data_IF_317754969699
#
_entry.id   IF_317754969699
#
_cell.length_a   1.000
_cell.length_b   1.000
_cell.length_c   1.000
_cell.angle_alpha   90.00
_cell.angle_beta   90.00
_cell.angle_gamma   90.00
#
_symmetry.space_group_name_H-M   'P 1'
#
loop_
_entity.id
_entity.type
_entity.pdbx_description
1 polymer ?
#
# COMPACT_ATOMS: atom_id res chain seq x y z
N UNK A 1 -7.80 15.55 -3.06
CA UNK A 1 -8.29 14.51 -4.33
C UNK A 1 -9.57 13.67 -4.18
N UNK A 2 -10.19 13.27 -4.29
CA UNK A 2 -11.40 11.96 -4.16
C UNK A 2 -10.63 11.04 -4.52
N UNK A 3 -10.37 9.93 -3.53
CA UNK A 3 -10.64 8.69 -4.09
C UNK A 3 -11.44 7.73 -4.13
N UNK A 4 -11.93 6.70 -5.37
CA UNK A 4 -12.58 5.77 -5.55
C UNK A 4 -12.28 5.23 -3.94
N UNK A 5 -13.73 5.00 -3.62
CA UNK A 5 -13.65 4.24 -2.34
C UNK A 5 -14.76 3.12 -2.12
N UNK A 6 -16.05 3.47 -3.33
CA UNK A 6 -17.02 1.88 -3.45
C UNK A 6 -16.36 1.07 -4.55
N UNK A 7 -16.48 -0.07 -4.31
CA UNK A 7 -16.20 -1.37 -4.96
C UNK A 7 -17.63 -2.33 -5.54
N UNK A 8 -17.70 -2.40 -6.92
CA UNK A 8 -18.59 -3.29 -7.01
C UNK A 8 -18.31 -4.71 -8.22
N UNK A 9 -18.34 -5.64 -7.84
CA UNK A 9 -17.94 -7.08 -8.55
C UNK A 9 -18.85 -6.98 -9.90
N UNK A 10 -18.11 -7.40 -11.11
CA UNK A 10 -19.34 -7.62 -12.16
C UNK A 10 -18.83 -8.64 -12.95
N UNK A 11 -20.22 -9.48 -13.34
CA UNK A 11 -20.21 -10.66 -14.42
C UNK A 11 -20.92 -10.54 -15.13
N UNK A 12 -20.51 -10.91 -16.67
CA UNK A 12 -21.33 -11.63 -17.59
C UNK A 12 -22.23 -12.42 -17.34
N UNK A 13 -23.60 -12.55 -17.99
CA UNK A 13 -24.41 -13.34 -17.35
C UNK A 13 -24.41 -14.96 -18.72
N UNK A 14 -24.04 -14.33 -19.69
CA UNK A 14 -22.98 -15.58 -20.77
C UNK A 14 -21.63 -15.33 -20.83
N UNK A 15 -21.31 -17.13 -20.42
CA UNK A 15 -19.82 -16.82 -19.72
C UNK A 15 -18.74 -16.66 -21.38
N UNK A 16 -19.52 -17.10 -22.59
CA UNK A 16 -19.05 -16.65 -23.89
C UNK A 16 -18.35 -15.86 -24.38
N UNK A 17 -19.11 -14.29 -23.58
CA UNK A 17 -19.06 -13.20 -24.10
C UNK A 17 -17.40 -12.58 -23.61
N UNK A 18 -16.62 -12.40 -24.45
CA UNK A 18 -15.46 -11.87 -24.18
C UNK A 18 -15.22 -10.37 -23.65
N UNK A 19 -14.77 -10.68 -21.93
CA UNK A 19 -15.08 -9.84 -21.00
C UNK A 19 -13.96 -8.67 -22.02
N UNK A 20 -13.25 -8.97 -22.77
CA UNK A 20 -12.03 -8.07 -23.25
C UNK A 20 -12.94 -6.33 -24.33
N UNK A 21 -14.46 -6.57 -24.36
CA UNK A 21 -15.06 -5.48 -24.63
C UNK A 21 -15.10 -4.28 -23.95
N UNK A 22 -15.20 -4.94 -22.60
CA UNK A 22 -14.98 -4.13 -21.30
C UNK A 22 -14.42 -3.47 -20.17
N UNK A 23 -12.92 -4.01 -21.09
CA UNK A 23 -11.67 -3.56 -20.68
C UNK A 23 -11.16 -2.33 -20.78
N UNK A 24 -11.39 -1.43 -22.21
CA UNK A 24 -10.58 -0.48 -22.66
C UNK A 24 -11.44 1.25 -22.00
N UNK A 25 -12.35 1.18 -20.79
CA UNK A 25 -13.23 2.45 -20.36
C UNK A 25 -12.85 2.42 -19.08
N UNK A 26 -12.62 1.85 -18.01
CA UNK A 26 -12.80 1.74 -16.65
C UNK A 26 -11.51 1.17 -16.20
N UNK A 27 -11.06 1.73 -14.75
CA UNK A 27 -10.01 1.24 -14.24
C UNK A 27 -10.95 -0.31 -13.92
N UNK A 28 -10.10 -1.47 -14.26
CA UNK A 28 -9.98 -2.66 -13.08
C UNK A 28 -9.14 -3.26 -12.61
N UNK A 29 -10.25 -3.75 -11.30
CA UNK A 29 -9.10 -4.86 -10.66
C UNK A 29 -9.34 -6.19 -10.79
N UNK A 30 -8.62 -7.07 -11.35
CA UNK A 30 -8.78 -8.59 -11.51
C UNK A 30 -8.27 -9.38 -10.40
N UNK A 31 -9.21 -9.40 -9.40
CA UNK A 31 -9.11 -10.34 -7.94
C UNK A 31 -8.64 -11.73 -8.45
N UNK A 32 -7.96 -12.33 -7.94
CA UNK A 32 -7.26 -13.48 -8.12
C UNK A 32 -8.12 -14.93 -7.85
N UNK A 33 -9.73 -14.56 -7.78
CA UNK A 33 -10.51 -15.47 -7.57
C UNK A 33 -11.30 -15.40 -9.49
N UNK A 34 -10.78 -14.11 -10.38
CA UNK A 34 -10.99 -14.13 -11.42
C UNK A 34 -12.28 -13.07 -11.63
N UNK A 35 -13.23 -12.84 -10.56
CA UNK A 35 -14.05 -11.76 -10.69
C UNK A 35 -13.31 -10.26 -10.94
N UNK A 36 -14.52 -10.04 -11.54
CA UNK A 36 -14.17 -8.43 -12.21
C UNK A 36 -14.26 -7.18 -11.51
N UNK A 37 -14.19 -6.15 -10.77
CA UNK A 37 -14.13 -5.55 -9.99
C UNK A 37 -13.72 -3.84 -10.45
N UNK A 38 -15.20 -3.47 -10.42
CA UNK A 38 -15.18 -2.06 -11.00
C UNK A 38 -15.07 -1.12 -9.65
N UNK A 39 -13.94 0.48 -9.39
CA UNK A 39 -13.88 0.74 -8.52
C UNK A 39 -14.46 2.59 -9.22
N UNK A 40 -15.32 3.13 -7.63
CA UNK A 40 -15.65 4.46 -8.16
C UNK A 40 -15.46 5.23 -6.88
N UNK A 41 -15.83 6.52 -7.17
CA UNK A 41 -15.72 7.76 -5.69
C UNK A 41 -17.20 7.67 -5.32
N UNK A 42 -18.24 7.16 -6.07
CA UNK A 42 -19.45 6.96 -5.08
C UNK A 42 -20.43 6.26 -6.31
N UNK A 43 -22.10 6.05 -5.88
CA UNK A 43 -22.88 5.48 -6.05
C UNK A 43 -23.12 5.95 -7.57
N UNK A 44 -23.21 7.30 -7.93
CA UNK A 44 -23.90 7.98 -9.13
C UNK A 44 -22.91 7.88 -10.26
N UNK A 45 -21.55 7.50 -9.54
CA UNK A 45 -20.63 7.64 -10.45
C UNK A 45 -20.35 5.93 -11.03
N UNK A 46 -20.94 5.23 -9.90
CA UNK A 46 -21.05 3.61 -10.45
C UNK A 46 -22.08 3.91 -11.56
N UNK A 47 -23.01 4.06 -11.29
CA UNK A 47 -24.30 3.96 -12.13
C UNK A 47 -24.31 4.59 -13.14
N UNK A 48 -23.78 5.28 -13.77
CA UNK A 48 -23.64 6.16 -14.84
C UNK A 48 -22.37 5.06 -15.23
N UNK A 49 -21.80 4.34 -14.56
CA UNK A 49 -20.58 3.50 -15.54
C UNK A 49 -21.09 2.28 -15.94
N UNK A 50 -22.22 1.92 -15.02
CA UNK A 50 -22.50 0.50 -14.98
C UNK A 50 -23.71 0.91 -15.84
N UNK A 51 -24.29 2.08 -16.51
CA UNK A 51 -25.35 2.46 -17.37
C UNK A 51 -24.56 1.87 -18.82
N UNK A 52 -23.46 3.02 -18.74
CA UNK A 52 -22.50 2.41 -20.21
C UNK A 52 -22.09 1.63 -20.62
N UNK A 53 -21.69 0.65 -19.63
CA UNK A 53 -21.26 -0.65 -20.13
C UNK A 53 -22.09 -1.26 -20.64
N UNK A 54 -23.70 -1.51 -20.16
CA UNK A 54 -24.41 -2.52 -20.47
C UNK A 54 -24.79 -1.62 -21.92
N UNK A 55 -25.37 -0.18 -22.16
CA UNK A 55 -26.15 -0.59 -22.89
C UNK A 55 -24.94 0.72 -24.23
N UNK A 56 -24.03 0.86 -23.87
CA UNK A 56 -23.04 2.06 -25.00
C UNK A 56 -21.78 0.85 -25.30
N UNK A 57 -21.43 0.23 -24.85
CA UNK A 57 -20.15 -0.75 -25.07
C UNK A 57 -20.19 -2.11 -25.17
N UNK A 58 -21.04 -2.83 -24.15
CA UNK A 58 -21.13 -4.41 -24.01
C UNK A 58 -22.31 -4.67 -24.78
N UNK A 59 -23.56 -4.03 -24.94
CA UNK A 59 -25.01 -4.58 -25.15
C UNK A 59 -25.06 -6.38 -24.27
N UNK A 60 -24.50 -6.28 -23.22
CA UNK A 60 -24.80 -7.35 -22.77
C UNK A 60 -25.62 -7.17 -21.24
N UNK A 61 -25.98 -8.15 -20.69
CA UNK A 61 -26.53 -8.41 -19.31
C UNK A 61 -25.35 -8.58 -18.58
N UNK A 62 -25.59 -7.87 -17.64
CA UNK A 62 -24.46 -8.06 -16.35
C UNK A 62 -24.52 -7.99 -15.26
N UNK A 63 -24.56 -8.72 -14.66
CA UNK A 63 -25.02 -9.36 -12.96
C UNK A 63 -24.25 -8.26 -12.16
N UNK A 64 -24.27 -7.66 -10.93
CA UNK A 64 -23.70 -6.36 -10.55
C UNK A 64 -23.81 -7.16 -8.97
N UNK A 65 -22.84 -7.23 -7.97
CA UNK A 65 -23.24 -7.34 -6.79
C UNK A 65 -23.81 -5.89 -5.60
N UNK A 66 -23.92 -6.43 -4.99
CA UNK A 66 -23.86 -5.35 -3.62
C UNK A 66 -22.92 -4.49 -3.82
N UNK A 67 -22.32 -2.74 -3.68
CA UNK A 67 -21.52 -1.96 -3.42
C UNK A 67 -21.18 -2.49 -1.88
N UNK A 68 -19.53 -2.52 -2.08
CA UNK A 68 -18.86 -2.67 -0.71
C UNK A 68 -17.81 -1.57 -0.78
N UNK A 69 -17.63 -1.49 0.40
CA UNK A 69 -16.19 -0.27 0.77
C UNK A 69 -15.18 -0.87 0.60
N UNK A 70 -13.90 0.10 0.10
CA UNK A 70 -12.20 -0.66 0.58
C UNK A 70 -11.86 -0.82 1.73
N UNK A 71 -11.14 -1.51 2.31
CA UNK A 71 -10.95 -1.14 3.48
C UNK A 71 -9.56 -0.87 3.63
N UNK A 72 -8.77 0.04 4.53
CA UNK A 72 -7.41 -0.23 4.84
C UNK A 72 -7.33 -1.08 6.59
N UNK A 73 -6.10 -1.68 6.15
CA UNK A 73 -5.27 -1.87 8.02
C UNK A 73 -4.51 -0.98 8.38
N UNK A 74 -4.40 -1.08 9.87
CA UNK A 74 -3.65 0.11 10.61
C UNK A 74 -3.36 -0.87 11.82
N UNK A 75 -2.00 -0.64 12.16
CA UNK A 75 -1.48 -1.06 13.61
C UNK A 75 -1.63 -0.36 14.66
N UNK A 76 -2.57 -0.71 15.50
CA UNK A 76 -2.59 0.15 16.58
C UNK A 76 -1.83 -0.04 17.72
N UNK A 77 -1.15 -0.87 18.19
CA UNK A 77 -0.16 -1.61 19.38
C UNK A 77 1.37 -1.75 18.79
N UNK A 78 2.79 -1.24 19.22
CA UNK A 78 3.83 -1.74 18.76
C UNK A 78 3.61 -3.68 18.67
N UNK A 79 4.18 -4.41 18.20
CA UNK A 79 4.50 -5.79 17.84
C UNK A 79 5.32 -6.55 19.07
N UNK A 80 4.70 -6.96 19.78
CA UNK A 80 5.14 -7.58 20.89
C UNK A 80 6.30 -8.05 21.34
N UNK A 81 6.26 -8.88 19.61
CA UNK A 81 7.62 -9.70 19.08
C UNK A 81 8.19 -9.14 17.70
N UNK A 82 9.69 -9.49 18.00
CA UNK A 82 10.38 -8.93 16.59
C UNK A 82 10.01 -10.82 16.14
N UNK A 83 9.27 -10.01 14.65
CA UNK A 83 9.34 -10.62 13.69
C UNK A 83 10.55 -10.85 12.86
N UNK A 84 11.07 -12.39 12.46
CA UNK A 84 11.97 -12.78 11.45
C UNK A 84 11.43 -13.85 10.67
N UNK A 85 12.09 -13.35 8.76
CA UNK A 85 12.50 -13.88 7.98
C UNK A 85 13.62 -14.46 7.51
N UNK A 86 13.63 -15.86 7.14
CA UNK A 86 14.73 -16.29 6.69
C UNK A 86 14.34 -16.61 5.73
N UNK A 87 15.69 -16.21 4.12
CA UNK A 87 15.71 -16.48 3.43
C UNK A 87 15.94 -18.70 2.97
N UNK A 88 15.20 -18.51 1.37
CA UNK A 88 15.61 -20.45 1.33
C UNK A 88 16.76 -20.87 1.98
N UNK A 89 17.78 -20.16 0.95
CA UNK A 89 19.34 -20.80 1.12
C UNK A 89 20.17 -20.40 2.38
N UNK A 90 18.83 -20.34 3.72
CA UNK A 90 19.37 -19.68 5.34
C UNK A 90 20.70 -18.67 5.46
N UNK A 91 20.85 -17.93 4.15
CA UNK A 91 21.84 -17.09 4.31
C UNK A 91 21.82 -15.41 4.94
N UNK A 92 20.74 -15.16 4.65
CA UNK A 92 20.03 -13.83 5.39
C UNK A 92 18.54 -13.86 6.23
N UNK A 93 18.90 -13.31 7.19
CA UNK A 93 17.43 -13.92 8.07
C UNK A 93 17.45 -11.72 8.03
N UNK A 94 16.33 -11.58 8.39
CA UNK A 94 15.43 -10.03 8.47
C UNK A 94 14.69 -10.40 9.96
N UNK A 95 15.00 -9.13 10.28
CA UNK A 95 13.78 -8.95 11.61
C UNK A 95 13.33 -7.68 11.16
N UNK A 96 12.05 -7.40 11.76
CA UNK A 96 11.34 -6.51 11.45
C UNK A 96 10.32 -6.79 13.34
N UNK A 97 10.03 -4.91 13.62
CA UNK A 97 9.20 -4.97 14.37
C UNK A 97 8.12 -3.51 13.75
N UNK A 98 6.42 -3.74 13.85
CA UNK A 98 5.57 -2.44 13.24
C UNK A 98 5.10 -1.68 14.69
N UNK A 99 5.08 -0.55 14.69
CA UNK A 99 4.83 0.61 15.46
C UNK A 99 3.54 1.28 14.57
N UNK A 100 2.71 1.54 15.68
CA UNK A 100 1.98 2.87 14.89
C UNK A 100 2.42 4.40 14.57
N UNK A 101 1.87 4.82 13.66
CA UNK A 101 2.44 6.29 13.60
C UNK A 101 2.14 7.21 14.06
N UNK A 102 2.98 8.47 14.36
CA UNK A 102 2.07 9.48 15.06
C UNK A 102 0.91 10.29 14.01
N UNK A 103 0.04 10.52 15.11
CA UNK A 103 -0.72 11.24 13.88
C UNK A 103 -0.54 12.56 13.16
N UNK A 104 -1.20 12.66 11.57
CA UNK A 104 -0.61 14.03 11.12
C UNK A 104 0.68 13.07 10.24
N UNK A 105 1.08 12.47 10.80
CA UNK A 105 2.08 11.88 9.69
C UNK A 105 1.94 11.17 8.02
N UNK A 106 0.79 10.27 8.29
CA UNK A 106 0.88 10.16 7.38
C UNK A 106 -0.10 10.41 6.28
N UNK A 107 -1.34 11.73 7.06
CA UNK A 107 -1.57 12.61 5.93
C UNK A 107 -0.75 14.08 5.67
N UNK A 108 0.61 14.04 5.99
CA UNK A 108 1.62 14.82 6.06
C UNK A 108 2.27 14.19 4.60
N UNK A 109 2.41 12.76 4.56
CA UNK A 109 3.26 11.91 3.54
C UNK A 109 2.29 11.91 2.58
N UNK A 110 1.46 11.28 2.39
CA UNK A 110 0.14 11.19 1.09
C UNK A 110 -0.04 13.26 0.74
N UNK A 111 0.18 13.82 1.79
CA UNK A 111 -0.23 15.49 0.71
C UNK A 111 1.03 15.65 0.76
N UNK A 112 1.85 15.02 0.05
CA UNK A 112 3.63 15.39 0.08
C UNK A 112 4.17 16.49 0.32
N UNK A 113 4.20 16.67 1.27
CA UNK A 113 5.04 17.37 2.74
C UNK A 113 5.89 17.15 3.03
N UNK A 114 5.88 15.73 3.08
CA UNK A 114 7.19 14.93 3.65
C UNK A 114 7.52 13.97 2.43
N UNK A 115 8.43 14.21 1.35
CA UNK A 115 9.10 13.11 0.18
C UNK A 115 10.52 12.64 0.41
N UNK A 116 10.49 11.25 -0.29
CA UNK A 116 11.73 10.46 -0.48
C UNK A 116 12.74 11.59 -1.20
N UNK A 117 12.42 12.47 -2.15
CA UNK A 117 12.75 12.95 -3.48
C UNK A 117 13.38 14.44 -2.24
N UNK A 118 13.42 14.70 -1.12
CA UNK A 118 13.82 15.74 -0.60
C UNK A 118 15.23 15.05 0.28
N UNK A 119 16.09 16.42 0.51
CA UNK A 119 17.60 15.49 1.48
C UNK A 119 17.04 15.23 2.68
N UNK A 120 18.02 14.16 3.17
CA UNK A 120 17.42 13.66 4.64
C UNK A 120 17.70 14.35 5.58
N UNK A 121 18.79 15.50 5.55
CA UNK A 121 18.65 16.46 6.51
C UNK A 121 17.19 16.79 6.72
N UNK A 122 16.44 17.83 5.74
CA UNK A 122 15.44 18.37 5.48
C UNK A 122 14.54 17.54 6.14
N UNK A 123 14.31 16.46 5.37
CA UNK A 123 13.20 15.56 6.18
C UNK A 123 13.25 15.47 7.73
N UNK A 124 14.56 15.06 7.79
CA UNK A 124 15.00 14.57 9.16
C UNK A 124 14.52 15.63 10.17
N UNK A 125 14.87 17.30 9.79
CA UNK A 125 14.36 18.17 10.85
C UNK A 125 13.07 18.33 10.98
N UNK A 126 12.10 18.15 9.70
CA UNK A 126 10.39 17.84 9.45
C UNK A 126 10.28 17.05 10.58
N UNK A 127 10.63 15.56 10.71
CA UNK A 127 10.26 14.81 11.94
C UNK A 127 10.89 15.04 13.25
N UNK A 128 11.91 15.77 13.27
CA UNK A 128 12.05 15.49 14.36
C UNK A 128 11.07 16.90 15.04
N UNK A 129 11.23 18.21 14.55
CA UNK A 129 10.29 19.42 14.93
C UNK A 129 8.71 19.28 14.83
N UNK A 130 7.92 18.70 14.17
CA UNK A 130 6.51 18.50 14.17
C UNK A 130 6.33 17.20 15.04
N UNK A 131 6.98 15.79 14.55
CA UNK A 131 6.36 14.28 15.05
C UNK A 131 7.58 13.95 16.49
N UNK A 132 8.55 15.28 16.51
CA UNK A 132 9.14 14.86 17.99
C UNK A 132 10.17 13.23 17.53
N UNK A 133 10.86 12.81 16.57
CA UNK A 133 11.71 11.79 16.25
C UNK A 133 12.69 11.94 16.77
N UNK A 134 13.71 10.97 17.32
CA UNK A 134 14.65 11.52 17.58
C UNK A 134 15.50 11.35 16.01
N UNK A 135 17.14 11.85 16.50
CA UNK A 135 18.02 12.20 15.52
C UNK A 135 18.49 11.40 14.69
N UNK A 136 18.51 9.91 14.91
CA UNK A 136 18.82 8.43 14.46
C UNK A 136 17.70 8.17 13.72
N UNK A 137 16.69 7.99 14.02
CA UNK A 137 15.73 7.30 13.24
C UNK A 137 14.89 8.31 12.37
N UNK A 138 14.93 9.96 12.40
CA UNK A 138 14.83 10.80 11.47
C UNK A 138 15.76 10.77 10.23
N UNK A 139 17.39 10.11 10.59
CA UNK A 139 17.73 10.08 9.57
C UNK A 139 17.83 8.55 9.06
N UNK A 140 17.35 7.88 9.37
CA UNK A 140 17.56 6.45 9.31
C UNK A 140 16.27 5.84 8.10
N UNK A 141 14.86 6.99 7.77
CA UNK A 141 14.41 6.58 6.94
C UNK A 141 14.66 6.12 5.74
N UNK A 142 14.26 4.64 5.31
CA UNK A 142 14.50 4.21 3.38
C UNK A 142 13.56 4.39 3.07
N UNK A 143 12.14 4.36 3.12
CA UNK A 143 11.37 4.42 2.09
C UNK A 143 9.89 4.55 2.67
N UNK A 144 9.13 5.08 1.38
CA UNK A 144 7.60 5.70 2.39
C UNK A 144 7.26 4.02 1.81
N UNK A 145 6.06 3.67 1.67
CA UNK A 145 4.75 2.64 0.71
C UNK A 145 3.60 2.63 1.25
N UNK A 146 3.10 2.09 0.29
CA UNK A 146 3.56 1.34 -0.87
C UNK A 146 3.77 1.86 -2.13
N UNK A 147 3.67 3.13 -2.61
CA UNK A 147 3.98 4.13 -3.18
C UNK A 147 5.64 4.84 -2.62
N UNK A 148 6.06 5.78 -3.28
CA UNK A 148 6.61 6.59 -2.74
C UNK A 148 6.23 7.91 -1.81
N UNK A 149 4.86 8.04 -1.94
CA UNK A 149 3.99 8.74 -1.36
C UNK A 149 3.01 7.60 -0.65
N UNK A 150 3.43 7.02 -0.03
CA UNK A 150 2.47 5.58 0.55
C UNK A 150 2.36 6.20 1.96
N UNK A 151 1.44 5.65 3.13
CA UNK A 151 1.18 5.99 4.39
C UNK A 151 2.22 5.35 5.24
N UNK A 152 2.84 4.56 5.03
CA UNK A 152 4.17 3.40 5.71
C UNK A 152 5.29 4.56 5.38
N UNK A 153 6.11 3.73 6.69
CA UNK A 153 7.40 4.76 6.88
C UNK A 153 8.48 3.04 6.86
N UNK A 154 9.48 2.80 5.94
CA UNK A 154 10.22 1.71 6.51
C UNK A 154 11.37 2.86 7.26
N UNK A 155 12.13 2.36 8.16
CA UNK A 155 13.05 2.67 8.86
C UNK A 155 14.26 1.44 9.28
N UNK A 156 15.52 1.76 9.40
CA UNK A 156 16.80 1.15 9.72
C UNK A 156 17.10 1.62 11.13
N UNK A 157 16.40 0.86 12.29
CA UNK A 157 16.92 0.85 13.86
C UNK A 157 18.07 0.04 13.98
N UNK A 158 18.87 -0.63 13.07
CA UNK A 158 20.10 -1.17 13.46
C UNK A 158 21.07 -0.64 14.05
N UNK A 159 21.93 -1.24 14.59
CA UNK A 159 23.51 -0.19 15.43
C UNK A 159 24.34 -1.34 14.81
N UNK A 160 25.69 -0.09 14.18
CA UNK A 160 26.87 -0.84 13.75
C UNK A 160 27.43 -2.54 14.54
N UNK A 161 27.33 -2.39 15.48
CA UNK A 161 27.55 -3.29 16.68
C UNK A 161 27.04 -4.84 16.01
N UNK A 162 25.77 -4.59 15.49
CA UNK A 162 24.77 -5.48 15.26
C UNK A 162 24.65 -6.36 13.99
N UNK A 163 24.97 -5.62 13.37
CA UNK A 163 24.88 -5.45 11.43
C UNK A 163 26.05 -4.78 10.92
N UNK A 164 26.58 -5.45 9.92
CA UNK A 164 27.58 -4.92 9.03
C UNK A 164 26.55 -4.10 7.77
N UNK A 165 26.86 -2.46 8.22
CA UNK A 165 26.27 -1.42 7.38
C UNK A 165 26.41 -1.43 6.08
N UNK A 166 27.60 -1.84 5.06
CA UNK A 166 27.94 -2.32 4.16
C UNK A 166 27.41 -3.31 3.84
N UNK A 167 26.90 -4.66 4.33
CA UNK A 167 26.26 -5.61 4.07
C UNK A 167 24.76 -5.31 4.05
N UNK A 168 24.20 -4.70 4.56
CA UNK A 168 23.06 -3.88 4.52
C UNK A 168 22.83 -2.53 3.44
N UNK A 169 23.60 -2.28 3.26
CA UNK A 169 23.09 -1.09 2.31
C UNK A 169 23.19 -2.09 0.69
N UNK A 170 23.75 -3.40 0.71
CA UNK A 170 23.59 -4.04 -0.75
C UNK A 170 22.17 -4.79 -1.31
N UNK A 171 21.76 -4.67 0.42
CA UNK A 171 20.28 -5.50 0.24
C UNK A 171 18.99 -4.40 0.35
N UNK A 172 19.56 -3.43 0.95
CA UNK A 172 18.95 -2.11 0.92
C UNK A 172 17.38 -2.01 -0.08
N UNK A 173 17.57 -2.18 -1.48
CA UNK A 173 16.59 -2.04 -2.27
C UNK A 173 16.11 -2.94 -2.53
N UNK A 174 16.48 -4.19 -2.30
CA UNK A 174 15.30 -5.22 -2.20
C UNK A 174 14.62 -5.39 -1.36
N UNK A 175 14.99 -4.62 0.15
CA UNK A 175 14.44 -4.63 1.26
C UNK A 175 12.77 -3.70 0.61
N UNK A 176 13.44 -2.52 0.35
CA UNK A 176 12.75 -1.66 0.23
C UNK A 176 11.20 -2.08 -1.32
N UNK A 177 11.70 -2.60 -2.00
CA UNK A 177 11.31 -3.66 -3.33
C UNK A 177 10.16 -4.05 -2.26
N UNK A 178 10.29 -5.41 -1.57
CA UNK A 178 9.46 -6.29 -0.65
C UNK A 178 8.82 -5.64 0.35
N UNK A 179 9.27 -4.19 0.84
CA UNK A 179 8.57 -3.38 1.89
C UNK A 179 7.05 -2.58 1.01
N UNK A 180 7.31 -2.43 -0.21
CA UNK A 180 6.51 -1.61 -0.82
C UNK A 180 5.41 -2.53 -1.34
N UNK A 181 6.14 -3.65 -2.13
CA UNK A 181 4.65 -4.69 -2.44
C UNK A 181 4.03 -4.85 -1.13
N UNK A 182 4.78 -5.88 -0.02
CA UNK A 182 3.96 -6.30 0.96
C UNK A 182 2.84 -5.23 1.55
N UNK A 183 3.63 -3.42 1.27
CA UNK A 183 2.26 -2.51 2.12
C UNK A 183 1.11 -2.34 0.84
N UNK A 184 1.23 -3.31 -0.13
CA UNK A 184 0.51 -2.56 -1.51
C UNK A 184 -0.83 -3.71 -1.42
N UNK A 185 -0.48 -4.88 -0.84
CA UNK A 185 -1.18 -6.26 -0.85
C UNK A 185 -2.05 -6.26 0.69
N UNK A 186 -0.82 -6.23 1.70
CA UNK A 186 -1.53 -6.16 3.30
C UNK A 186 -1.82 -7.65 3.60
N UNK A 187 -1.56 -7.88 4.57
CA UNK A 187 -1.78 -9.82 4.99
C UNK A 187 -2.95 -10.20 5.67
N UNK A 188 -4.30 -8.90 6.39
CA UNK A 188 -5.39 -9.69 6.31
C UNK A 188 -6.29 -9.69 5.33
N UNK A 189 -7.10 -8.26 4.38
CA UNK A 189 -7.63 -8.68 3.37
C UNK A 189 -7.04 -8.62 1.98
N UNK A 190 -6.25 -8.72 1.86
CA UNK A 190 -5.42 -8.82 0.02
C UNK A 190 -5.45 -7.70 -0.67
N UNK A 191 -6.14 -6.42 -0.22
CA UNK A 191 -6.60 -5.61 -0.44
C UNK A 191 -5.72 -4.76 -1.18
N UNK A 192 -5.58 -3.97 -2.31
CA UNK A 192 -4.69 -3.63 -3.39
C UNK A 192 -5.21 -2.25 -2.95
N UNK A 193 -4.09 -1.36 -2.65
CA UNK A 193 -3.97 -0.07 -2.45
C UNK A 193 -4.30 0.59 -0.72
N UNK A 194 -3.64 1.61 -0.58
CA UNK A 194 -2.84 1.92 0.82
C UNK A 194 -3.40 0.83 1.95
N UNK A 195 -3.00 0.01 2.20
CA UNK A 195 -3.75 -1.08 2.88
C UNK A 195 -3.01 -1.21 4.33
N UNK A 196 -1.82 -0.08 4.75
CA UNK A 196 -0.81 -0.16 5.80
C UNK A 196 -1.23 1.43 6.28
N UNK A 197 -1.76 1.43 7.22
CA UNK A 197 -1.04 2.99 7.88
C UNK A 197 -0.31 2.48 9.07
N UNK A 198 1.07 2.94 9.07
CA UNK A 198 2.17 1.97 10.17
C UNK A 198 3.50 2.56 9.56
N UNK A 199 4.21 2.47 10.74
CA UNK A 199 5.53 2.27 10.53
C UNK A 199 6.00 0.89 10.69
N UNK A 200 6.80 0.69 9.74
CA UNK A 200 7.79 -0.72 9.82
C UNK A 200 9.19 -0.85 10.28
N UNK A 201 9.84 -0.72 10.88
CA UNK A 201 11.37 -0.89 11.34
C UNK A 201 12.03 -1.93 11.46
N UNK A 202 13.01 -1.97 10.51
CA UNK A 202 14.10 -3.28 10.72
C UNK A 202 15.09 -2.81 11.84
N UNK A 203 15.35 -4.13 12.96
CA UNK A 203 15.97 -3.94 13.23
C UNK A 203 16.72 -5.37 13.97
#
# INVERSE_FOLDING_TARGET
MTQSVLKVAVEPILPEVSTNRILFYTPRLVEESGEHVIVGTGELYLDCVLHDLRRVFAEIEIKVSDPVTRFCETVVETSALKCYAETPNKKNKITMIAEPLERGLAEDIEGGKITMRMAPKDRGKILQERYQWDLLASRAVWAFGPEEQGPNVLLDDTLPSQVDKKMLGTVKEHIKQGFQWGAREGPLCDERYPTINGTHLLR
#
